data_IF_936555286482
#
_entry.id   IF_936555286482
#
_cell.length_a   1.000
_cell.length_b   1.000
_cell.length_c   1.000
_cell.angle_alpha   90.00
_cell.angle_beta   90.00
_cell.angle_gamma   90.00
#
_symmetry.space_group_name_H-M   'P 1'
#
loop_
_entity.id
_entity.type
_entity.pdbx_description
1 polymer ?
#
# COMPACT_ATOMS: atom_id res chain seq x y z
N UNK A 1 32.06 -74.96 -14.69
CA UNK A 1 31.20 -73.97 -13.48
C UNK A 1 31.32 -74.19 -12.08
N UNK A 2 32.17 -73.64 -11.33
CA UNK A 2 32.68 -73.70 -9.65
C UNK A 2 31.51 -73.42 -9.64
N UNK A 3 30.71 -73.67 -8.64
CA UNK A 3 29.84 -73.25 -7.55
C UNK A 3 30.45 -72.14 -6.00
N UNK A 4 29.98 -70.89 -6.12
CA UNK A 4 30.42 -70.49 -5.18
C UNK A 4 30.42 -70.82 -3.65
N UNK A 5 31.74 -70.06 -3.07
CA UNK A 5 31.51 -71.56 -1.72
C UNK A 5 30.11 -70.40 -0.38
N UNK A 6 30.00 -70.54 0.11
CA UNK A 6 28.64 -70.01 1.00
C UNK A 6 29.67 -69.02 1.65
N UNK A 7 30.83 -68.52 1.90
CA UNK A 7 31.86 -68.00 2.86
C UNK A 7 31.97 -66.22 1.33
N UNK A 8 32.07 -66.92 0.62
CA UNK A 8 32.21 -66.49 -0.94
C UNK A 8 31.31 -65.72 -0.64
N UNK A 9 29.82 -65.88 -0.72
CA UNK A 9 28.60 -65.35 -0.86
C UNK A 9 28.24 -64.30 -0.02
N UNK A 10 28.84 -64.75 1.34
CA UNK A 10 28.39 -63.31 2.28
C UNK A 10 29.29 -62.54 2.14
N UNK A 11 31.00 -62.65 1.72
CA UNK A 11 31.77 -61.86 1.48
C UNK A 11 31.13 -60.83 -0.34
N UNK A 12 30.88 -61.49 -0.74
CA UNK A 12 30.26 -60.84 -2.08
C UNK A 12 28.91 -59.69 -1.77
N UNK A 13 28.20 -60.20 -0.27
CA UNK A 13 27.02 -59.16 -0.12
C UNK A 13 27.26 -58.12 0.56
N UNK A 14 28.58 -58.53 2.14
CA UNK A 14 29.12 -57.51 2.26
C UNK A 14 29.76 -56.34 1.19
N UNK A 15 30.07 -56.42 0.41
CA UNK A 15 30.94 -55.88 -0.46
C UNK A 15 29.84 -55.07 -1.20
N UNK A 16 28.73 -55.57 -1.76
CA UNK A 16 27.17 -54.92 -2.41
C UNK A 16 26.57 -54.12 -1.81
N UNK A 17 26.89 -54.34 -0.07
CA UNK A 17 26.00 -53.59 0.70
C UNK A 17 27.01 -52.31 1.07
N UNK A 18 27.85 -52.37 0.95
CA UNK A 18 28.98 -51.29 0.91
C UNK A 18 29.49 -50.41 0.15
N UNK A 19 29.18 -50.84 -1.04
CA UNK A 19 29.11 -50.12 -2.51
C UNK A 19 28.04 -49.61 -2.38
N UNK A 20 26.73 -50.35 -2.36
CA UNK A 20 25.31 -49.25 -2.19
C UNK A 20 25.58 -48.41 -1.24
N UNK A 21 26.03 -48.55 0.48
CA UNK A 21 26.17 -47.21 1.28
C UNK A 21 26.65 -46.06 0.03
N UNK A 22 28.13 -46.44 -0.44
CA UNK A 22 29.28 -45.09 -0.91
C UNK A 22 28.18 -44.60 -1.80
N UNK A 23 27.33 -45.19 -2.94
CA UNK A 23 26.97 -44.79 -3.90
C UNK A 23 25.89 -43.64 -3.23
N UNK A 24 24.87 -44.01 -1.93
CA UNK A 24 24.22 -43.08 -1.44
C UNK A 24 24.81 -42.06 -0.86
N UNK A 25 25.52 -42.11 -0.28
CA UNK A 25 26.47 -41.24 0.24
C UNK A 25 27.22 -39.98 -0.86
N UNK A 26 27.43 -40.86 -2.48
CA UNK A 26 28.04 -39.71 -2.73
C UNK A 26 26.79 -39.17 -3.83
N UNK A 27 25.78 -39.66 -4.17
CA UNK A 27 24.28 -39.10 -4.04
C UNK A 27 24.00 -38.23 -3.32
N UNK A 28 23.78 -38.15 -1.94
CA UNK A 28 23.99 -37.18 -1.20
C UNK A 28 24.45 -36.30 -1.09
N UNK A 29 25.91 -36.47 -1.84
CA UNK A 29 26.71 -35.12 -1.39
C UNK A 29 26.73 -34.28 -2.89
N UNK A 30 26.08 -35.10 -3.80
CA UNK A 30 26.19 -34.60 -5.02
C UNK A 30 24.80 -33.65 -5.51
N UNK A 31 23.67 -33.88 -4.90
CA UNK A 31 22.48 -33.56 -4.13
C UNK A 31 22.81 -31.97 -3.69
N UNK A 32 23.71 -32.21 -2.38
CA UNK A 32 24.07 -31.15 -1.22
C UNK A 32 24.90 -29.80 -2.52
N UNK A 33 25.66 -30.23 -3.34
CA UNK A 33 26.39 -29.87 -4.06
C UNK A 33 25.90 -28.85 -5.25
N UNK A 34 24.41 -29.80 -5.29
CA UNK A 34 23.59 -29.39 -6.75
C UNK A 34 22.86 -28.02 -5.74
N UNK A 35 22.67 -28.06 -4.71
CA UNK A 35 21.85 -27.48 -3.63
C UNK A 35 22.49 -26.08 -3.51
N UNK A 36 23.56 -26.37 -2.93
CA UNK A 36 25.13 -24.73 -2.74
C UNK A 36 25.16 -24.20 -4.46
N UNK A 37 25.12 -24.53 -5.40
CA UNK A 37 25.56 -24.25 -7.15
C UNK A 37 24.37 -23.27 -7.14
N UNK A 38 22.92 -24.32 -7.04
CA UNK A 38 21.69 -23.06 -7.15
C UNK A 38 21.53 -21.96 -6.42
N UNK A 39 21.79 -22.22 -5.07
CA UNK A 39 21.70 -21.35 -4.36
C UNK A 39 23.40 -19.75 -4.29
N UNK A 40 24.04 -20.19 -5.41
CA UNK A 40 25.72 -19.50 -5.44
C UNK A 40 24.80 -18.72 -7.10
N UNK A 41 24.17 -19.38 -7.58
CA UNK A 41 23.56 -18.77 -8.89
C UNK A 41 22.41 -17.85 -8.60
N UNK A 42 21.82 -17.81 -7.35
CA UNK A 42 20.30 -16.96 -6.98
C UNK A 42 21.34 -16.05 -6.29
N UNK A 43 22.05 -16.43 -5.62
CA UNK A 43 22.72 -14.88 -5.69
C UNK A 43 23.83 -14.06 -6.48
N UNK A 44 24.33 -14.64 -7.23
CA UNK A 44 24.82 -13.73 -8.60
C UNK A 44 23.77 -13.17 -9.38
N UNK A 45 22.97 -13.97 -9.50
CA UNK A 45 21.68 -13.35 -10.22
C UNK A 45 21.15 -11.81 -9.07
N UNK A 46 20.95 -11.91 -8.23
CA UNK A 46 20.63 -11.26 -7.23
C UNK A 46 21.62 -9.60 -7.27
N UNK A 47 22.77 -10.20 -6.87
CA UNK A 47 23.80 -9.30 -7.05
C UNK A 47 24.02 -8.61 -8.62
N UNK A 48 23.72 -9.28 -9.60
CA UNK A 48 23.90 -8.50 -10.67
C UNK A 48 22.51 -7.79 -11.27
N UNK A 49 21.35 -7.74 -10.62
CA UNK A 49 19.79 -7.22 -10.09
C UNK A 49 20.36 -6.32 -9.64
N UNK A 50 21.19 -6.11 -8.52
CA UNK A 50 21.38 -4.82 -7.60
C UNK A 50 22.90 -4.07 -8.26
N UNK A 51 23.30 -4.32 -8.66
CA UNK A 51 24.33 -3.62 -10.04
C UNK A 51 23.70 -2.93 -10.74
N UNK A 52 22.66 -3.69 -11.53
CA UNK A 52 21.92 -3.09 -12.99
C UNK A 52 21.17 -1.80 -12.12
N UNK A 53 20.49 -1.88 -11.01
CA UNK A 53 19.55 -0.90 -9.99
C UNK A 53 20.62 0.42 -9.97
N UNK A 54 21.58 -0.21 -9.22
CA UNK A 54 22.21 0.99 -8.93
C UNK A 54 23.16 1.37 -10.43
N UNK A 55 23.52 0.89 -11.44
CA UNK A 55 24.09 1.73 -12.45
C UNK A 55 22.96 2.25 -12.92
N UNK A 56 21.92 2.28 -13.21
CA UNK A 56 20.68 3.24 -13.56
C UNK A 56 20.26 4.12 -12.63
N UNK A 57 19.94 4.19 -11.33
CA UNK A 57 19.94 5.20 -10.63
C UNK A 57 21.28 6.39 -10.40
N UNK A 58 21.91 6.25 -11.34
CA UNK A 58 22.85 6.53 -11.77
C UNK A 58 23.12 7.39 -13.20
N UNK A 59 22.63 6.85 -14.09
CA UNK A 59 22.35 6.96 -15.78
C UNK A 59 21.47 7.07 -16.46
N UNK A 60 20.24 6.36 -15.76
CA UNK A 60 19.30 6.62 -16.96
C UNK A 60 17.52 6.74 -17.22
N UNK A 61 17.00 6.52 -18.26
CA UNK A 61 15.55 6.47 -18.22
C UNK A 61 15.17 5.26 -18.33
N UNK A 62 13.95 5.27 -17.40
CA UNK A 62 13.71 3.95 -17.17
C UNK A 62 12.69 2.96 -18.37
N UNK A 63 13.10 1.98 -18.62
CA UNK A 63 12.76 0.70 -19.43
C UNK A 63 11.59 0.16 -18.61
N UNK A 64 10.25 -0.25 -19.66
CA UNK A 64 8.96 -1.56 -18.76
C UNK A 64 9.26 -2.32 -17.99
N UNK A 65 10.90 -2.67 -18.72
CA UNK A 65 11.46 -4.33 -18.05
C UNK A 65 11.47 -4.27 -16.68
N UNK A 66 12.41 -3.15 -16.04
CA UNK A 66 12.96 -2.48 -15.10
C UNK A 66 12.22 -2.08 -14.10
N UNK A 67 11.01 -1.58 -14.70
CA UNK A 67 9.61 -1.08 -13.42
C UNK A 67 8.87 -2.47 -13.24
N UNK A 68 8.73 -3.41 -14.27
CA UNK A 68 7.93 -4.70 -13.33
C UNK A 68 9.30 -5.09 -12.52
N UNK A 69 10.58 -5.43 -12.47
CA UNK A 69 11.70 -5.65 -11.93
C UNK A 69 11.50 -5.03 -10.48
N UNK A 70 11.60 -3.42 -10.50
CA UNK A 70 11.38 -2.77 -9.17
C UNK A 70 9.70 -3.51 -8.33
N UNK A 71 8.74 -3.28 -9.32
CA UNK A 71 7.47 -3.72 -8.48
C UNK A 71 7.38 -5.04 -8.00
N UNK A 72 8.54 -6.28 -8.17
CA UNK A 72 8.70 -7.44 -8.07
C UNK A 72 9.20 -6.90 -6.50
N UNK A 73 10.45 -6.23 -6.32
CA UNK A 73 11.49 -5.98 -5.53
C UNK A 73 10.71 -5.29 -4.58
N UNK A 74 10.19 -4.70 -4.95
CA UNK A 74 8.73 -3.64 -3.88
C UNK A 74 8.04 -4.82 -2.94
N UNK A 75 7.41 -5.51 -3.97
CA UNK A 75 6.79 -6.31 -3.25
C UNK A 75 7.25 -7.28 -2.40
N UNK A 76 8.56 -7.83 -2.44
CA UNK A 76 9.07 -8.45 -1.82
C UNK A 76 9.66 -7.78 -0.19
N UNK A 77 9.96 -6.94 -0.47
CA UNK A 77 10.20 -5.58 0.19
C UNK A 77 9.24 -5.55 1.49
N UNK A 78 7.81 -4.77 1.10
CA UNK A 78 6.59 -4.87 1.17
C UNK A 78 6.57 -6.08 1.77
N UNK A 79 6.48 -7.03 1.47
CA UNK A 79 6.13 -8.60 2.70
C UNK A 79 7.57 -9.03 3.23
N UNK A 80 9.09 -8.03 3.42
CA UNK A 80 9.65 -8.17 4.69
C UNK A 80 9.75 -7.35 5.41
N UNK A 81 9.31 -6.02 5.25
CA UNK A 81 8.77 -5.15 5.84
C UNK A 81 7.03 -5.48 7.05
N UNK A 82 5.85 -5.87 5.96
CA UNK A 82 5.32 -6.34 6.98
C UNK A 82 5.31 -7.69 7.52
N UNK A 83 6.11 -8.45 7.66
CA UNK A 83 6.77 -9.66 8.70
C UNK A 83 7.53 -8.56 9.75
N UNK A 84 8.12 -8.17 9.11
CA UNK A 84 9.31 -7.03 10.10
C UNK A 84 8.39 -6.50 11.23
N UNK A 85 7.38 -5.50 10.97
CA UNK A 85 6.75 -5.13 11.81
C UNK A 85 5.69 -6.14 12.38
N UNK A 86 5.13 -6.57 12.03
CA UNK A 86 4.31 -7.71 12.88
C UNK A 86 5.44 -8.34 14.06
N UNK A 87 6.78 -9.34 13.88
CA UNK A 87 7.42 -9.14 14.48
C UNK A 87 8.06 -7.90 15.33
N UNK A 88 8.38 -6.78 15.56
CA UNK A 88 8.34 -5.51 15.80
C UNK A 88 7.68 -5.16 16.74
N UNK A 89 6.18 -5.32 16.30
CA UNK A 89 5.09 -4.73 17.37
C UNK A 89 4.73 -5.80 18.38
N UNK A 90 4.89 -7.33 18.41
CA UNK A 90 5.27 -8.26 18.91
C UNK A 90 6.17 -8.25 20.06
N UNK A 91 7.94 -7.50 20.00
CA UNK A 91 8.75 -7.20 20.67
C UNK A 91 8.42 -6.03 21.16
N UNK A 92 8.16 -4.77 20.55
CA UNK A 92 7.54 -3.60 21.35
C UNK A 92 6.29 -3.59 22.46
N UNK A 93 5.37 -4.70 22.45
CA UNK A 93 4.40 -5.35 22.95
C UNK A 93 5.28 -5.69 24.63
N UNK A 94 6.51 -6.60 24.07
CA UNK A 94 7.00 -7.22 25.05
C UNK A 94 7.69 -6.55 25.97
N UNK A 95 8.03 -5.43 25.30
CA UNK A 95 9.39 -4.76 25.44
C UNK A 95 9.26 -3.19 26.59
N UNK A 96 7.74 -3.39 26.19
CA UNK A 96 6.51 -1.57 26.84
C UNK A 96 7.11 -2.13 28.81
N UNK A 97 7.55 -1.93 29.26
CA UNK A 97 7.87 -1.77 30.34
C UNK A 97 7.26 -0.03 30.38
N UNK A 98 6.14 0.58 30.88
CA UNK A 98 5.72 1.12 31.71
C UNK A 98 6.24 2.62 31.89
N UNK A 99 6.54 4.15 31.42
CA UNK A 99 6.98 4.77 31.84
C UNK A 99 5.84 6.18 31.63
N UNK A 100 5.33 6.12 33.15
CA UNK A 100 3.73 7.06 33.94
C UNK A 100 4.23 8.52 32.65
N UNK A 101 4.37 8.97 31.78
CA UNK A 101 4.16 10.39 31.85
C UNK A 101 2.82 11.03 32.18
N UNK A 102 3.14 12.23 32.93
CA UNK A 102 2.83 13.10 33.64
C UNK A 102 1.75 14.11 32.81
N UNK A 103 0.41 13.68 33.09
CA UNK A 103 -0.83 14.97 32.38
C UNK A 103 -0.29 16.10 32.64
N UNK A 104 -0.02 16.78 31.17
CA UNK A 104 -0.09 18.24 31.15
C UNK A 104 -1.11 19.09 30.66
N UNK A 105 -1.72 20.11 31.47
CA UNK A 105 -2.95 20.73 30.88
C UNK A 105 -2.89 22.05 29.74
N UNK A 106 -3.17 21.49 28.71
CA UNK A 106 -3.47 21.71 27.49
C UNK A 106 -3.82 23.32 27.49
N UNK A 107 -3.06 24.36 27.45
CA UNK A 107 -3.55 25.56 26.81
C UNK A 107 -3.95 25.73 25.88
N UNK A 108 -4.93 27.03 25.77
CA UNK A 108 -5.52 26.86 24.67
C UNK A 108 -4.83 27.64 23.61
N UNK A 109 -4.65 27.45 22.75
CA UNK A 109 -3.37 28.16 21.64
C UNK A 109 -3.93 29.55 21.49
N UNK A 110 -3.00 30.58 21.81
CA UNK A 110 -3.82 32.20 21.22
C UNK A 110 -3.08 31.99 19.84
N UNK A 111 -4.03 32.55 19.01
CA UNK A 111 -3.28 32.63 17.53
C UNK A 111 -2.34 33.68 17.62
N UNK A 112 -1.42 33.42 16.82
CA UNK A 112 -0.01 34.15 16.88
C UNK A 112 -0.32 35.32 15.54
N UNK A 113 0.18 36.44 15.56
CA UNK A 113 0.05 36.78 13.96
C UNK A 113 0.63 36.85 13.21
N UNK A 114 0.39 36.98 11.96
CA UNK A 114 1.16 36.39 10.98
C UNK A 114 2.39 37.16 10.34
N UNK A 115 4.04 36.90 10.65
CA UNK A 115 5.09 37.47 10.78
C UNK A 115 5.08 38.76 9.55
N UNK A 116 5.48 39.57 10.45
CA UNK A 116 5.79 41.57 9.77
C UNK A 116 6.10 41.41 8.44
N UNK A 117 7.53 40.76 8.43
CA UNK A 117 8.19 40.61 7.61
C UNK A 117 7.79 40.28 6.00
N UNK A 118 6.69 39.53 6.00
CA UNK A 118 6.02 39.17 4.75
C UNK A 118 5.66 39.75 3.89
N UNK A 119 5.77 40.07 2.63
CA UNK A 119 4.56 40.77 1.65
C UNK A 119 3.68 40.70 2.38
N UNK A 120 2.61 41.60 2.11
CA UNK A 120 1.16 41.55 2.15
C UNK A 120 0.76 41.73 1.23
N UNK A 121 -0.38 41.29 -0.15
CA UNK A 121 -0.74 41.55 -0.77
C UNK A 121 -2.47 42.15 -0.43
N UNK A 122 -3.09 43.23 -0.33
CA UNK A 122 -4.61 43.64 -0.21
C UNK A 122 -5.26 43.76 -1.19
N UNK A 123 -5.97 42.67 -0.80
CA UNK A 123 -7.50 42.24 -2.00
C UNK A 123 -9.12 43.07 -1.25
N UNK A 124 -9.50 43.71 -1.69
CA UNK A 124 -10.26 44.80 -1.44
C UNK A 124 -11.66 44.22 -2.25
N UNK A 125 -12.67 43.48 -1.28
CA UNK A 125 -13.81 43.04 -1.67
C UNK A 125 -14.65 44.25 -2.01
N UNK A 126 -15.42 44.34 -3.14
CA UNK A 126 -16.20 45.66 -3.41
C UNK A 126 -17.94 45.50 -2.32
N UNK A 127 -17.98 46.11 -1.69
CA UNK A 127 -19.36 46.24 -1.16
C UNK A 127 -20.44 46.55 -2.44
N UNK A 128 -21.57 46.12 -2.03
CA UNK A 128 -22.93 46.94 -3.11
C UNK A 128 -23.15 48.45 -3.06
N UNK A 129 -23.31 48.87 -4.29
CA UNK A 129 -23.27 50.01 -4.28
C UNK A 129 -24.71 50.72 -3.70
N UNK A 130 -25.36 50.15 -3.28
CA UNK A 130 -27.06 50.66 -2.90
C UNK A 130 -27.45 49.32 -1.17
N UNK A 131 -28.47 50.39 -0.32
CA UNK A 131 -28.40 49.35 0.68
C UNK A 131 -29.42 48.27 -0.06
N UNK A 132 -29.44 47.09 0.62
CA UNK A 132 -30.13 45.68 0.02
C UNK A 132 -31.24 45.99 1.12
N UNK A 133 -31.70 46.60 1.75
CA UNK A 133 -32.80 47.10 2.48
C UNK A 133 -33.99 48.05 2.03
N UNK A 134 -33.19 49.07 1.71
CA UNK A 134 -34.15 50.47 0.96
C UNK A 134 -34.08 50.65 -0.53
N UNK A 135 -32.98 49.86 -1.35
CA UNK A 135 -32.16 50.33 -2.66
C UNK A 135 -31.47 51.80 -2.22
N UNK A 136 -31.37 52.66 -1.48
CA UNK A 136 -31.02 53.77 -1.24
C UNK A 136 -29.19 53.47 -1.34
N UNK A 137 -28.66 54.40 -2.21
CA UNK A 137 -27.34 54.92 -2.51
C UNK A 137 -26.50 55.60 -1.63
N UNK A 138 -27.35 56.20 -0.39
CA UNK A 138 -26.65 57.22 0.29
C UNK A 138 -26.04 56.51 2.25
N UNK A 139 -24.89 55.31 1.27
CA UNK A 139 -24.21 54.45 2.53
C UNK A 139 -23.04 55.45 3.23
N UNK A 140 -22.74 55.18 4.13
CA UNK A 140 -21.42 55.57 4.88
C UNK A 140 -20.63 54.30 5.35
N UNK A 141 -19.02 54.65 5.01
CA UNK A 141 -18.35 53.36 5.84
C UNK A 141 -18.13 53.42 7.17
N UNK A 142 -18.40 52.27 7.83
CA UNK A 142 -18.18 52.04 9.31
C UNK A 142 -17.19 51.76 9.47
N UNK A 143 -16.30 50.76 8.57
CA UNK A 143 -15.00 50.26 9.08
C UNK A 143 -14.31 48.93 8.04
N UNK A 144 -13.62 48.43 8.24
CA UNK A 144 -12.97 47.30 7.47
C UNK A 144 -12.63 46.24 8.23
N UNK A 145 -12.91 45.16 7.98
CA UNK A 145 -12.88 43.74 8.17
C UNK A 145 -11.62 43.22 7.80
N UNK A 146 -10.54 43.02 8.10
CA UNK A 146 -9.40 42.56 8.08
C UNK A 146 -8.81 41.43 7.96
N UNK A 147 -9.05 40.29 7.05
CA UNK A 147 -8.63 38.48 7.27
C UNK A 147 -7.29 38.19 6.80
N UNK A 148 -6.34 37.92 7.10
CA UNK A 148 -5.30 37.90 6.95
C UNK A 148 -5.19 36.10 6.20
N UNK A 149 -4.69 35.54 5.49
CA UNK A 149 -4.28 34.12 4.85
C UNK A 149 -2.72 33.85 4.59
N UNK A 150 -2.00 32.58 5.44
CA UNK A 150 -0.66 33.04 4.47
C UNK A 150 -0.88 31.66 3.04
N UNK A 151 -0.15 32.74 2.35
CA UNK A 151 -0.31 32.15 0.91
C UNK A 151 0.99 31.44 0.50
N UNK A 152 1.48 30.67 -0.14
CA UNK A 152 2.57 30.30 -1.18
C UNK A 152 2.75 30.77 -2.38
N UNK A 153 4.06 31.12 -3.16
CA UNK A 153 4.36 31.21 -4.45
C UNK A 153 5.93 30.17 -4.08
N UNK A 154 5.69 29.42 -5.10
CA UNK A 154 7.09 28.63 -4.89
C UNK A 154 8.33 29.08 -4.56
N UNK A 155 8.93 28.85 -3.47
CA UNK A 155 10.63 29.75 -3.01
C UNK A 155 9.57 31.39 -2.53
N UNK A 156 8.74 31.74 -2.18
CA UNK A 156 8.13 32.80 -1.55
C UNK A 156 6.59 32.73 -0.85
N UNK A 157 7.22 33.30 0.03
CA UNK A 157 5.88 33.38 1.05
C UNK A 157 5.56 34.72 1.03
N UNK A 158 4.14 34.91 0.99
CA UNK A 158 3.18 35.87 0.91
C UNK A 158 1.78 35.50 2.08
N UNK A 159 1.59 36.98 2.33
CA UNK A 159 0.65 37.31 3.23
C UNK A 159 -0.82 37.73 2.30
N UNK A 160 -1.81 37.13 2.44
CA UNK A 160 -3.25 37.94 1.67
C UNK A 160 -4.02 38.30 2.72
N UNK A 161 -4.32 39.54 2.21
CA UNK A 161 -5.12 40.67 3.37
C UNK A 161 -6.66 40.69 2.57
N UNK A 162 -7.51 40.10 3.20
CA UNK A 162 -8.74 40.09 2.11
C UNK A 162 -9.60 41.19 3.57
N UNK A 163 -9.73 42.36 2.79
CA UNK A 163 -10.13 43.44 3.12
C UNK A 163 -11.74 43.66 2.87
N UNK A 164 -12.89 43.66 3.83
CA UNK A 164 -14.59 43.68 3.49
C UNK A 164 -14.85 45.18 4.42
N UNK A 165 -15.25 45.90 3.37
CA UNK A 165 -15.28 47.25 4.12
C UNK A 165 -16.78 46.59 4.27
N UNK A 166 -17.40 47.32 5.45
CA UNK A 166 -18.71 47.55 6.59
C UNK A 166 -18.86 49.35 5.62
N UNK A 167 -20.45 48.86 5.54
CA UNK A 167 -21.35 50.19 5.48
C UNK A 167 -22.76 50.74 6.12
N UNK A 168 -22.63 51.14 6.51
CA UNK A 168 -23.72 52.19 7.40
C UNK A 168 -24.75 52.79 6.11
N UNK A 169 -25.92 51.97 5.76
CA UNK A 169 -27.24 53.15 5.25
C UNK A 169 -27.43 54.32 5.77
N UNK A 170 -27.08 55.58 5.53
CA UNK A 170 -27.67 56.66 6.11
C UNK A 170 -29.14 56.58 6.35
N UNK A 171 -30.09 56.44 5.00
CA UNK A 171 -31.32 55.95 5.35
C UNK A 171 -32.34 55.04 5.99
N UNK A 172 -31.49 54.21 6.12
CA UNK A 172 -32.20 52.78 7.00
C UNK A 172 -31.58 52.09 8.11
N UNK A 173 -30.70 52.94 8.46
CA UNK A 173 -29.42 52.55 9.41
C UNK A 173 -28.97 50.96 9.36
N UNK A 174 -29.36 50.37 8.24
CA UNK A 174 -29.18 49.32 7.81
C UNK A 174 -27.59 48.77 7.67
N UNK A 175 -26.88 47.92 8.39
CA UNK A 175 -25.26 47.62 8.20
C UNK A 175 -25.28 46.62 6.74
N UNK A 176 -24.45 46.75 5.73
CA UNK A 176 -24.22 45.87 4.62
C UNK A 176 -22.82 45.64 4.38
N UNK A 177 -22.06 44.41 4.11
CA UNK A 177 -20.94 43.73 4.27
C UNK A 177 -21.00 43.08 3.25
N UNK A 178 -20.31 42.90 2.32
CA UNK A 178 -19.88 41.10 1.31
C UNK A 178 -19.77 39.95 2.28
N UNK A 179 -20.05 39.24 1.80
CA UNK A 179 -20.05 37.45 2.77
C UNK A 179 -18.16 37.46 2.70
N UNK A 180 -18.01 36.29 3.02
CA UNK A 180 -16.43 36.35 3.26
C UNK A 180 -16.23 35.08 2.18
N UNK A 181 -14.83 35.35 1.76
CA UNK A 181 -14.33 34.43 0.43
C UNK A 181 -14.47 33.10 1.31
N UNK A 182 -14.96 31.79 0.76
CA UNK A 182 -14.68 30.52 0.82
C UNK A 182 -13.09 29.92 1.37
N UNK A 183 -13.30 29.32 2.62
CA UNK A 183 -11.87 29.18 3.05
C UNK A 183 -12.17 27.53 3.73
N UNK A 184 -11.35 26.51 3.24
CA UNK A 184 -11.47 25.25 3.89
C UNK A 184 -11.21 25.34 5.02
N UNK A 185 -10.83 25.95 5.88
CA UNK A 185 -10.88 26.14 7.49
C UNK A 185 -12.03 26.90 7.48
N UNK A 186 -12.83 27.38 8.30
CA UNK A 186 -13.46 28.25 9.00
C UNK A 186 -12.38 29.24 9.65
N UNK A 187 -12.35 30.65 9.18
CA UNK A 187 -11.40 31.35 10.01
C UNK A 187 -9.48 31.22 9.82
N UNK A 188 -8.99 30.19 9.03
CA UNK A 188 -8.43 29.34 8.27
C UNK A 188 -7.09 30.65 8.48
N UNK A 189 -5.65 30.36 8.34
CA UNK A 189 -5.03 31.09 8.10
C UNK A 189 -4.00 30.57 6.78
N UNK A 190 -4.17 29.85 6.31
CA UNK A 190 -3.61 29.00 5.42
C UNK A 190 -4.67 29.23 4.21
N UNK A 191 -4.00 29.79 2.85
CA UNK A 191 -4.11 29.84 1.48
C UNK A 191 -4.26 28.26 0.86
N UNK A 192 -5.26 28.13 -0.10
CA UNK A 192 -5.19 26.79 -0.98
C UNK A 192 -3.62 26.36 -1.48
N UNK A 193 -3.02 27.59 -2.12
CA UNK A 193 -1.47 27.45 -2.55
C UNK A 193 -0.73 26.59 -1.33
N UNK A 194 -0.71 27.35 -0.11
CA UNK A 194 -0.09 26.26 1.22
C UNK A 194 -0.61 24.92 1.34
N UNK A 195 -1.98 24.95 1.80
CA UNK A 195 -2.41 23.50 1.77
C UNK A 195 -2.47 22.56 0.90
N UNK A 196 -2.56 22.79 -0.88
CA UNK A 196 -1.97 21.87 -1.67
C UNK A 196 -0.79 21.95 -1.54
N UNK A 197 0.42 22.52 -1.11
CA UNK A 197 1.68 21.87 -1.39
C UNK A 197 2.03 20.79 0.33
N UNK A 198 1.26 21.36 1.08
CA UNK A 198 1.23 19.96 2.71
C UNK A 198 1.32 19.04 2.51
N UNK A 199 0.01 19.01 1.75
CA UNK A 199 -1.12 17.45 1.33
C UNK A 199 0.29 16.89 0.08
N UNK A 200 0.78 17.85 -0.76
CA UNK A 200 2.06 17.12 -1.87
C UNK A 200 2.90 16.46 -1.01
N UNK A 201 3.85 17.32 -0.30
CA UNK A 201 4.44 17.42 0.41
C UNK A 201 4.41 15.89 1.66
N UNK A 202 3.11 15.61 2.28
CA UNK A 202 3.03 14.57 2.98
C UNK A 202 2.92 13.42 2.12
N UNK A 203 1.87 13.50 1.41
CA UNK A 203 1.30 12.30 0.68
C UNK A 203 2.20 11.88 -0.66
N UNK A 204 2.22 13.01 -1.56
CA UNK A 204 3.13 12.64 -2.94
C UNK A 204 4.86 12.51 -2.53
N UNK A 205 5.28 13.42 -1.70
CA UNK A 205 6.62 13.51 -0.84
C UNK A 205 6.93 12.40 0.05
N UNK A 206 5.74 12.04 0.42
CA UNK A 206 6.12 11.09 1.91
C UNK A 206 6.96 12.23 2.75
N UNK A 207 6.85 13.43 2.55
CA UNK A 207 7.56 14.00 4.01
C UNK A 207 7.08 14.26 5.35
N UNK A 208 7.09 14.08 6.04
CA UNK A 208 5.96 13.77 7.28
C UNK A 208 6.08 15.54 7.91
N UNK A 209 4.83 15.96 8.48
CA UNK A 209 4.63 16.98 9.23
C UNK A 209 5.67 17.55 9.88
N UNK A 210 6.32 17.15 10.84
CA UNK A 210 7.46 17.48 11.60
C UNK A 210 8.45 18.39 10.88
N UNK A 211 9.26 17.66 9.48
CA UNK A 211 9.93 18.00 8.49
C UNK A 211 9.37 19.20 7.94
N UNK A 212 8.36 18.89 7.87
CA UNK A 212 7.60 20.10 7.13
C UNK A 212 7.88 21.81 7.50
N UNK A 213 7.25 21.23 9.12
CA UNK A 213 7.48 22.38 10.10
C UNK A 213 8.46 22.82 10.29
N UNK A 214 10.02 21.75 10.67
CA UNK A 214 11.13 22.66 10.61
C UNK A 214 11.37 23.16 9.48
N UNK A 215 11.23 22.82 8.35
CA UNK A 215 11.66 23.89 7.15
C UNK A 215 11.31 24.83 6.92
N UNK A 216 9.67 24.90 7.63
CA UNK A 216 9.27 26.06 6.95
C UNK A 216 9.55 27.01 8.09
N UNK A 217 10.01 26.81 8.92
CA UNK A 217 10.70 27.36 10.61
C UNK A 217 12.08 28.02 9.76
N UNK A 218 12.95 27.05 9.10
CA UNK A 218 14.45 27.76 8.50
C UNK A 218 13.97 28.79 7.95
N UNK A 219 12.62 28.86 6.85
CA UNK A 219 12.06 30.00 5.73
C UNK A 219 11.74 30.75 6.76
N UNK A 220 11.64 30.91 7.67
CA UNK A 220 10.87 32.23 8.65
C UNK A 220 9.15 31.56 9.37
N UNK A 221 9.27 30.84 9.08
CA UNK A 221 7.36 30.96 9.12
C UNK A 221 6.98 29.65 10.07
N UNK A 222 6.98 30.08 11.18
CA UNK A 222 6.92 29.23 12.64
C UNK A 222 5.24 28.48 12.31
N UNK A 223 5.00 27.16 12.44
CA UNK A 223 3.85 26.92 12.29
C UNK A 223 4.04 25.56 13.66
N UNK A 224 3.01 25.35 14.15
CA UNK A 224 3.10 24.41 14.88
C UNK A 224 2.48 22.78 14.36
N UNK A 225 3.03 22.10 15.02
CA UNK A 225 2.52 20.52 14.30
C UNK A 225 0.84 20.14 14.23
N UNK A 226 0.40 20.38 15.79
CA UNK A 226 -0.80 20.35 15.54
C UNK A 226 -1.50 21.37 14.96
N UNK A 227 -1.38 22.74 14.05
CA UNK A 227 -2.06 23.58 13.67
C UNK A 227 -2.12 23.26 11.40
N UNK A 228 -0.53 22.23 10.89
CA UNK A 228 -0.48 21.54 9.92
C UNK A 228 -1.02 20.00 10.01
N UNK A 229 -1.47 19.49 11.26
CA UNK A 229 -2.30 18.27 11.33
C UNK A 229 -3.90 18.49 11.14
N UNK A 230 -4.50 19.57 11.68
CA UNK A 230 -5.41 20.04 11.77
C UNK A 230 -5.93 20.63 10.21
N UNK A 231 -5.12 20.97 9.52
CA UNK A 231 -5.22 21.74 7.93
C UNK A 231 -5.40 20.42 7.47
N UNK A 232 -4.59 19.22 7.26
CA UNK A 232 -4.66 17.81 6.73
C UNK A 232 -6.31 17.92 6.99
N UNK A 233 -6.40 17.29 8.33
CA UNK A 233 -7.72 16.78 8.61
C UNK A 233 -9.04 17.95 7.29
N UNK A 234 -8.68 19.15 7.51
CA UNK A 234 -9.90 19.96 7.09
C UNK A 234 -9.70 19.74 5.58
N UNK A 235 -8.79 20.04 4.82
CA UNK A 235 -8.49 19.44 3.65
C UNK A 235 -9.08 17.97 2.99
N UNK A 236 -8.93 16.76 4.13
CA UNK A 236 -9.72 15.80 4.17
C UNK A 236 -11.29 16.26 3.73
N UNK A 237 -11.78 17.05 4.71
CA UNK A 237 -13.02 17.32 4.65
C UNK A 237 -13.42 17.79 3.22
N UNK A 238 -12.99 18.49 2.88
CA UNK A 238 -12.99 19.82 1.40
C UNK A 238 -12.80 18.93 0.55
N UNK A 239 -11.80 17.99 0.42
CA UNK A 239 -11.91 16.41 -0.69
C UNK A 239 -12.80 16.05 -1.30
N UNK A 240 -13.59 15.80 0.47
CA UNK A 240 -14.83 14.68 0.46
C UNK A 240 -16.06 14.68 -1.00
N UNK A 241 -16.31 15.72 -1.36
CA UNK A 241 -16.82 15.49 -2.97
C UNK A 241 -16.58 14.71 -3.92
N UNK A 242 -14.78 15.35 -3.88
CA UNK A 242 -14.04 14.45 -5.00
C UNK A 242 -13.79 13.08 -4.63
N UNK A 243 -13.74 12.83 -3.80
CA UNK A 243 -13.33 11.52 -3.12
C UNK A 243 -14.64 10.23 -3.42
N UNK A 244 -15.93 10.90 -3.31
CA UNK A 244 -16.78 10.43 -3.65
C UNK A 244 -17.19 10.35 -5.15
N UNK A 245 -16.84 11.21 -6.04
CA UNK A 245 -16.67 10.80 -7.33
C UNK A 245 -15.93 9.72 -7.65
N UNK A 246 -14.60 9.18 -7.14
CA UNK A 246 -13.51 8.81 -7.38
C UNK A 246 -14.14 7.26 -6.62
N UNK A 247 -15.06 7.58 -5.71
CA UNK A 247 -15.28 5.39 -4.96
C UNK A 247 -16.65 5.17 -5.86
N UNK A 248 -17.77 6.48 -6.39
CA UNK A 248 -18.57 5.62 -7.34
C UNK A 248 -17.60 5.30 -8.03
N UNK A 249 -16.57 5.78 -8.89
CA UNK A 249 -15.72 5.63 -10.25
C UNK A 249 -15.56 3.99 -10.49
N UNK A 250 -14.74 3.25 -9.05
CA UNK A 250 -14.27 2.54 -8.78
C UNK A 250 -15.14 1.59 -8.53
N UNK A 251 -16.17 2.09 -7.41
CA UNK A 251 -17.50 0.63 -7.08
C UNK A 251 -18.55 0.74 -8.62
N UNK A 252 -18.58 1.06 -9.64
CA UNK A 252 -19.26 0.74 -10.71
C UNK A 252 -18.45 0.11 -11.40
N UNK A 253 -16.79 -0.83 -11.35
CA UNK A 253 -16.41 -1.51 -12.10
C UNK A 253 -16.40 -2.77 -12.44
N UNK A 254 -16.14 -3.43 -13.07
CA UNK A 254 -16.79 -4.91 -13.55
C UNK A 254 -15.79 -6.02 -12.80
N UNK A 255 -14.66 -5.50 -12.26
CA UNK A 255 -13.62 -6.37 -11.64
C UNK A 255 -13.28 -5.29 -10.46
N UNK A 256 -12.97 -5.45 -9.25
CA UNK A 256 -11.63 -5.07 -8.44
C UNK A 256 -10.84 -5.85 -7.68
N UNK A 257 -10.04 -5.60 -7.76
CA UNK A 257 -8.63 -5.84 -7.09
C UNK A 257 -8.90 -5.12 -5.35
N UNK A 258 -8.77 -6.13 -4.65
CA UNK A 258 -8.62 -6.16 -3.32
C UNK A 258 -7.69 -6.39 -2.26
N UNK A 259 -7.40 -5.02 -1.39
CA UNK A 259 -6.08 -5.80 -0.92
C UNK A 259 -6.02 -4.83 0.37
N UNK A 260 -5.26 -5.42 1.76
CA UNK A 260 -5.15 -4.60 2.89
C UNK A 260 -3.70 -4.74 3.60
N UNK A 261 -3.25 -3.54 3.81
CA UNK A 261 -2.01 -3.39 4.63
C UNK A 261 -2.03 -2.71 6.05
N UNK A 262 -0.65 -3.27 6.77
CA UNK A 262 -0.84 -2.75 8.37
C UNK A 262 -0.53 -1.01 8.05
N UNK A 263 -0.82 -0.72 9.13
CA UNK A 263 -0.57 0.54 9.39
C UNK A 263 -0.62 1.71 10.86
N UNK A 264 1.16 1.42 11.01
CA UNK A 264 1.03 2.25 12.93
C UNK A 264 0.17 3.66 12.47
N UNK A 265 -0.40 3.63 13.89
CA UNK A 265 -1.13 5.12 14.14
C UNK A 265 -0.60 4.89 15.42
N UNK A 266 -0.04 6.90 15.80
CA UNK A 266 -0.05 7.17 17.02
C UNK A 266 -0.65 6.91 18.23
N UNK A 267 -0.61 6.52 18.78
CA UNK A 267 -1.70 6.29 20.45
C UNK A 267 -0.77 7.27 21.23
N UNK A 268 -2.02 7.26 22.53
CA UNK A 268 -1.12 8.02 24.07
C UNK A 268 -0.13 7.32 24.55
N UNK A 269 -0.38 6.20 24.66
CA UNK A 269 0.91 5.37 25.07
C UNK A 269 1.90 4.45 24.26
N UNK A 270 1.17 4.01 23.01
CA UNK A 270 2.02 3.05 22.27
C UNK A 270 1.45 3.28 20.32
N UNK A 271 1.96 2.85 19.52
CA UNK A 271 1.37 2.69 18.43
C UNK A 271 0.33 1.33 18.27
N UNK A 272 -0.72 1.88 17.69
CA UNK A 272 -1.51 1.03 17.37
C UNK A 272 -1.35 0.51 16.16
N UNK A 273 -1.69 -0.94 15.61
CA UNK A 273 -1.87 -0.95 14.37
C UNK A 273 -3.05 -1.20 13.70
N UNK A 274 -3.38 -0.18 12.40
CA UNK A 274 -4.48 -0.21 11.90
C UNK A 274 -4.97 -1.11 10.59
N UNK A 275 -5.35 -0.35 9.70
CA UNK A 275 -5.32 -1.06 8.57
C UNK A 275 -5.50 -0.42 7.52
N UNK A 276 -4.89 -0.14 6.21
CA UNK A 276 -6.38 0.42 5.07
C UNK A 276 -6.42 -0.81 4.21
N UNK A 277 -7.76 -0.81 3.81
CA UNK A 277 -8.22 -1.43 2.73
C UNK A 277 -8.00 -0.66 1.24
N UNK A 278 -7.19 -1.23 0.36
CA UNK A 278 -7.26 -0.68 -1.22
C UNK A 278 -8.26 -1.50 -2.00
N UNK A 279 -9.14 -0.49 -2.85
CA UNK A 279 -10.04 -1.14 -3.24
C UNK A 279 -9.30 -0.64 -5.00
N UNK A 280 -9.12 -1.18 -5.96
CA UNK A 280 -8.18 -0.90 -7.51
C UNK A 280 -9.27 -1.01 -8.46
N UNK A 281 -9.76 -0.10 -9.25
CA UNK A 281 -9.97 -0.75 -10.95
C UNK A 281 -8.45 -0.14 -11.82
N UNK A 282 -8.41 -1.16 -12.55
CA UNK A 282 -7.81 -1.14 -13.26
C UNK A 282 -7.96 -1.66 -14.41
N UNK A 283 -8.53 -1.40 -15.78
CA UNK A 283 -9.52 -2.25 -16.81
C UNK A 283 -8.22 -2.43 -18.14
N UNK A 284 -7.04 -1.73 -17.88
CA UNK A 284 -5.97 -1.68 -18.96
C UNK A 284 -5.87 -3.01 -19.58
N UNK A 285 -5.71 -4.00 -18.11
CA UNK A 285 -4.75 -5.00 -18.45
C UNK A 285 -5.79 -5.99 -19.23
N UNK A 286 -6.94 -5.60 -19.46
CA UNK A 286 -7.94 -6.42 -19.96
C UNK A 286 -9.10 -5.71 -21.33
N UNK A 287 -8.34 -4.46 -21.82
CA UNK A 287 -8.73 -3.46 -22.65
C UNK A 287 -9.82 -3.03 -22.68
N UNK A 288 -9.96 -2.12 -21.10
CA UNK A 288 -11.22 -1.35 -20.82
C UNK A 288 -10.34 -0.12 -21.23
N UNK A 289 -11.49 0.99 -21.63
CA UNK A 289 -11.18 2.01 -22.01
C UNK A 289 -10.94 2.75 -20.35
N UNK A 290 -11.83 2.70 -19.63
CA UNK A 290 -11.74 3.50 -17.97
C UNK A 290 -10.63 3.86 -17.30
N UNK A 291 -10.34 5.00 -17.23
CA UNK A 291 -9.46 5.06 -16.66
C UNK A 291 -9.07 4.51 -15.24
N UNK A 292 -8.01 3.84 -14.36
CA UNK A 292 -7.43 3.27 -13.38
C UNK A 292 -7.59 4.48 -12.31
N UNK A 293 -8.08 3.95 -11.35
CA UNK A 293 -8.40 4.50 -9.81
C UNK A 293 -8.07 3.50 -8.97
N UNK A 294 -7.98 3.98 -7.41
CA UNK A 294 -8.10 3.17 -6.09
C UNK A 294 -8.61 3.95 -5.14
N UNK A 295 -9.14 3.25 -4.12
CA UNK A 295 -9.79 3.97 -3.34
C UNK A 295 -8.98 3.00 -2.12
N UNK A 296 -9.21 4.07 -0.90
CA UNK A 296 -8.42 3.64 0.47
C UNK A 296 -9.41 3.89 1.61
N UNK A 297 -9.45 3.03 2.47
CA UNK A 297 -10.23 2.96 3.99
C UNK A 297 -9.57 2.47 4.93
N UNK A 298 -9.59 3.23 5.99
CA UNK A 298 -8.54 3.08 7.19
C UNK A 298 -10.15 2.43 7.67
N UNK A 299 -9.32 1.71 8.80
CA UNK A 299 -9.49 0.40 9.96
C UNK A 299 -8.80 0.68 11.08
N UNK A 300 -9.37 0.48 12.50
CA UNK A 300 -8.35 0.11 13.49
C UNK A 300 -8.35 -1.38 13.85
N UNK A 301 -8.74 -2.01 12.81
CA UNK A 301 -8.37 -3.76 12.95
C UNK A 301 -8.74 -4.23 11.70
N UNK A 302 -8.65 -5.43 11.62
CA UNK A 302 -8.44 -6.35 10.20
C UNK A 302 -9.94 -7.53 10.08
N UNK A 303 -11.07 -6.73 10.88
CA UNK A 303 -12.64 -7.30 10.99
C UNK A 303 -13.11 -7.57 9.69
N UNK A 304 -13.62 -8.63 9.09
CA UNK A 304 -14.72 -8.80 8.20
C UNK A 304 -15.86 -7.96 8.12
N UNK A 305 -16.56 -6.97 9.38
CA UNK A 305 -17.42 -5.76 8.86
C UNK A 305 -16.83 -5.30 8.09
N UNK A 306 -15.29 -4.45 7.62
CA UNK A 306 -15.08 -2.91 7.49
C UNK A 306 -15.29 -3.73 5.67
N UNK A 307 -14.49 -4.10 4.75
CA UNK A 307 -14.61 -4.83 3.86
C UNK A 307 -16.05 -4.83 3.31
N UNK A 308 -17.10 -5.80 4.05
CA UNK A 308 -18.49 -5.82 3.94
C UNK A 308 -19.20 -4.62 3.81
N UNK A 309 -18.68 -3.37 4.93
CA UNK A 309 -19.55 -1.89 4.61
C UNK A 309 -18.88 -1.21 3.37
N UNK A 310 -17.82 -1.39 2.78
CA UNK A 310 -17.10 -0.77 1.81
C UNK A 310 -17.46 -1.38 0.79
N UNK A 311 -17.86 -2.22 0.63
CA UNK A 311 -18.24 -2.90 -1.12
C UNK A 311 -19.92 -3.19 -0.61
N UNK A 312 -20.61 -2.86 0.54
CA UNK A 312 -21.54 -2.74 0.12
C UNK A 312 -22.77 -2.96 -0.84
N UNK A 313 -22.76 -1.80 -1.59
CA UNK A 313 -23.31 -1.74 -2.70
C UNK A 313 -22.72 -2.42 -3.90
N UNK A 314 -21.15 -2.98 -3.97
CA UNK A 314 -21.01 -3.30 -5.11
C UNK A 314 -20.96 -5.05 -5.61
N UNK A 315 -21.68 -5.44 -6.23
CA UNK A 315 -21.97 -6.52 -7.33
C UNK A 315 -21.11 -7.55 -8.33
N UNK A 316 -19.84 -6.86 -8.06
CA UNK A 316 -18.67 -6.64 -9.62
C UNK A 316 -17.91 -8.24 -9.12
N UNK A 317 -16.79 -8.84 -9.90
CA UNK A 317 -15.61 -9.35 -9.34
C UNK A 317 -14.72 -8.54 -8.29
N UNK A 318 -14.92 -9.55 -7.48
CA UNK A 318 -13.30 -9.01 -6.58
C UNK A 318 -12.61 -10.15 -6.36
N UNK A 319 -11.44 -9.78 -6.85
CA UNK A 319 -10.07 -10.47 -7.00
C UNK A 319 -9.20 -9.63 -5.72
N UNK A 320 -9.43 -11.08 -4.94
CA UNK A 320 -8.16 -10.61 -3.19
C UNK A 320 -7.74 -11.96 -2.76
N UNK A 321 -6.86 -11.26 -1.69
CA UNK A 321 -6.27 -12.95 -0.90
C UNK A 321 -7.76 -13.33 -0.37
N UNK A 322 -6.78 -14.31 0.16
CA UNK A 322 -7.81 -15.74 0.97
C UNK A 322 -8.43 -14.94 2.21
N UNK A 323 -8.47 -14.27 2.44
CA UNK A 323 -9.32 -13.62 3.50
C UNK A 323 -10.33 -13.41 4.19
N UNK A 324 -10.61 -14.60 5.56
CA UNK A 324 -12.11 -14.66 5.45
C UNK A 324 -12.76 -13.85 5.62
N UNK A 325 -12.66 -12.57 6.31
CA UNK A 325 -13.85 -11.17 6.34
C UNK A 325 -13.99 -11.11 4.60
N UNK A 326 -13.70 -11.77 4.01
CA UNK A 326 -14.12 -11.26 2.72
C UNK A 326 -16.13 -12.50 2.46
N UNK A 327 -15.86 -13.35 3.18
CA UNK A 327 -16.46 -14.25 2.42
C UNK A 327 -18.01 -13.75 2.87
N UNK A 328 -18.25 -12.86 3.66
CA UNK A 328 -19.76 -12.43 3.83
C UNK A 328 -20.37 -11.82 2.73
N UNK A 329 -19.15 -11.39 1.17
CA UNK A 329 -19.84 -10.74 0.58
C UNK A 329 -19.87 -11.49 -0.84
N UNK A 330 -19.22 -12.99 -1.11
CA UNK A 330 -19.33 -13.78 -1.82
C UNK A 330 -20.58 -14.99 -1.55
N UNK A 331 -21.60 -14.68 -0.23
CA UNK A 331 -23.03 -15.54 0.16
C UNK A 331 -24.06 -15.23 -0.82
N UNK A 332 -24.85 -16.13 -1.77
CA UNK A 332 -25.75 -15.74 -2.46
C UNK A 332 -26.48 -15.28 -1.89
N UNK A 333 -27.20 -15.25 -0.55
CA UNK A 333 -28.47 -14.07 -0.27
C UNK A 333 -27.86 -12.35 0.01
N UNK A 334 -26.72 -11.71 -0.47
CA UNK A 334 -26.18 -10.56 0.12
C UNK A 334 -27.52 -9.49 -1.23
N UNK A 335 -27.55 -8.81 -0.73
CA UNK A 335 -28.13 -7.71 -1.35
C UNK A 335 -26.64 -6.67 -1.79
N UNK A 336 -26.70 -6.41 -3.04
CA UNK A 336 -27.29 -6.06 -4.12
C UNK A 336 -27.31 -7.49 -4.77
N UNK A 337 -26.58 -8.37 -4.21
CA UNK A 337 -26.22 -9.50 -5.01
C UNK A 337 -24.86 -10.31 -4.57
N UNK A 338 -24.66 -11.40 -4.95
CA UNK A 338 -23.57 -12.03 -4.49
C UNK A 338 -21.84 -11.22 -5.08
N UNK A 339 -20.95 -10.97 -4.64
CA UNK A 339 -19.83 -10.42 -5.17
C UNK A 339 -19.20 -11.89 -5.94
N UNK A 340 -18.63 -12.21 -7.24
CA UNK A 340 -17.49 -13.25 -7.29
C UNK A 340 -16.46 -13.12 -7.20
N UNK A 341 -16.08 -14.22 -6.78
CA UNK A 341 -14.58 -14.33 -6.28
C UNK A 341 -13.56 -14.72 -7.03
N UNK A 342 -12.80 -14.06 -7.12
CA UNK A 342 -11.64 -14.27 -7.68
C UNK A 342 -10.56 -14.08 -6.64
N UNK A 343 -9.29 -14.91 -6.57
CA UNK A 343 -8.54 -15.75 -5.90
C UNK A 343 -7.13 -15.16 -6.33
N UNK A 344 -6.03 -14.09 -5.82
CA UNK A 344 -5.24 -13.65 -6.11
C UNK A 344 -3.78 -14.59 -6.36
N UNK A 345 -3.16 -14.92 -7.16
CA UNK A 345 -2.12 -16.31 -7.69
C UNK A 345 -0.95 -15.51 -7.26
N UNK A 346 -0.83 -13.23 -7.21
CA UNK A 346 0.10 -13.48 -6.39
C UNK A 346 0.43 -13.25 -5.02
N UNK A 347 -0.66 -13.52 -4.09
CA UNK A 347 -0.56 -13.68 -3.08
C UNK A 347 -0.21 -15.47 -2.74
N UNK A 348 -0.57 -16.36 -3.23
CA UNK A 348 -0.60 -17.79 -3.15
C UNK A 348 0.88 -17.77 -3.54
N UNK A 349 1.51 -17.38 -4.93
CA UNK A 349 3.05 -17.15 -5.08
C UNK A 349 3.61 -16.54 -3.71
N UNK A 350 3.47 -15.93 -2.97
CA UNK A 350 4.44 -15.02 -2.09
C UNK A 350 4.42 -15.91 -0.75
N UNK A 351 3.61 -16.63 -0.45
CA UNK A 351 3.70 -17.90 0.33
C UNK A 351 4.74 -19.25 -0.09
N UNK A 352 4.90 -19.12 -1.06
CA UNK A 352 6.31 -20.01 -1.92
C UNK A 352 7.39 -19.52 -2.03
N UNK A 353 7.43 -17.88 -2.48
CA UNK A 353 8.75 -17.12 -2.62
C UNK A 353 9.52 -16.81 -1.58
N UNK A 354 8.59 -16.46 -0.36
CA UNK A 354 9.09 -16.39 1.21
C UNK A 354 9.65 -17.92 1.71
N UNK A 355 9.75 -19.13 1.32
CA UNK A 355 10.29 -20.26 1.32
C UNK A 355 11.31 -20.36 0.50
N UNK A 356 11.51 -19.93 -0.68
CA UNK A 356 12.14 -20.28 -1.73
C UNK A 356 13.27 -19.19 -1.60
N UNK A 357 12.99 -18.15 -1.32
CA UNK A 357 13.96 -17.06 -1.02
C UNK A 357 15.08 -16.76 0.47
N UNK A 358 16.47 -17.30 -0.40
CA UNK A 358 17.22 -16.92 0.82
C UNK A 358 17.69 -15.98 2.01
N UNK A 359 17.98 -14.73 1.20
CA UNK A 359 18.13 -13.53 1.39
C UNK A 359 16.94 -12.78 2.45
N UNK A 360 15.69 -13.55 2.26
CA UNK A 360 14.56 -13.30 3.71
C UNK A 360 14.98 -13.86 4.50
N UNK A 361 15.17 -14.96 4.42
CA UNK A 361 15.75 -16.18 5.90
C UNK A 361 16.85 -15.63 6.27
N UNK A 362 17.89 -15.31 5.80
CA UNK A 362 19.26 -15.15 6.26
C UNK A 362 19.13 -13.86 7.78
N UNK A 363 17.72 -12.45 6.99
CA UNK A 363 17.69 -11.44 7.96
C UNK A 363 17.19 -11.91 8.85
N UNK A 364 16.19 -13.22 9.17
CA UNK A 364 14.98 -13.65 10.13
C UNK A 364 16.09 -14.21 11.02
N UNK A 365 17.20 -14.57 11.13
CA UNK A 365 18.24 -15.69 12.04
C UNK A 365 19.65 -15.56 11.67
N UNK A 366 20.27 -14.38 12.20
CA UNK A 366 21.73 -14.26 11.57
C UNK A 366 22.46 -15.59 12.35
N UNK A 367 22.80 -16.21 12.04
CA UNK A 367 24.08 -17.47 12.19
C UNK A 367 23.70 -18.79 12.12
N UNK A 368 21.99 -18.42 11.22
CA UNK A 368 21.91 -20.17 10.51
C UNK A 368 22.07 -19.88 8.95
N UNK A 369 22.37 -20.96 8.62
CA UNK A 369 22.59 -21.62 7.41
C UNK A 369 21.21 -21.10 6.79
N UNK A 370 20.84 -19.94 5.40
CA UNK A 370 19.52 -20.29 4.86
C UNK A 370 18.89 -22.16 4.40
N UNK A 371 17.73 -22.08 4.54
CA UNK A 371 17.33 -23.47 3.83
C UNK A 371 16.12 -22.82 3.27
N UNK A 372 16.67 -22.96 1.99
CA UNK A 372 15.85 -23.12 0.69
C UNK A 372 14.93 -24.59 0.79
N UNK A 373 13.69 -24.25 -0.06
CA UNK A 373 13.12 -25.33 0.08
C UNK A 373 12.70 -25.59 -1.17
N UNK A 374 13.62 -26.29 -2.03
CA UNK A 374 13.10 -27.26 -3.00
C UNK A 374 11.43 -27.38 -4.01
N UNK A 375 11.07 -27.94 -2.76
CA UNK A 375 9.20 -27.54 -3.26
C UNK A 375 8.70 -26.28 -3.67
N UNK A 376 9.61 -25.12 -2.54
CA UNK A 376 8.81 -23.84 -2.82
C UNK A 376 9.21 -23.01 -3.59
N UNK A 377 10.71 -23.47 -4.44
CA UNK A 377 11.15 -23.05 -5.56
C UNK A 377 10.43 -23.79 -6.95
N UNK A 378 9.97 -24.95 -6.76
CA UNK A 378 9.72 -25.80 -7.88
C UNK A 378 7.95 -25.08 -7.91
N UNK A 379 7.32 -25.02 -7.35
CA UNK A 379 6.06 -23.73 -7.00
C UNK A 379 5.88 -22.93 -7.77
N UNK A 380 6.86 -22.03 -7.32
CA UNK A 380 7.17 -20.58 -7.60
C UNK A 380 7.73 -20.71 -9.24
N UNK A 381 8.65 -21.69 -9.99
CA UNK A 381 8.76 -21.99 -10.77
C UNK A 381 7.71 -22.13 -11.92
N UNK A 382 6.63 -22.96 -11.40
CA UNK A 382 5.60 -23.61 -12.08
C UNK A 382 4.78 -22.26 -12.07
N UNK A 383 4.21 -21.53 -10.75
CA UNK A 383 3.98 -20.30 -11.11
C UNK A 383 4.02 -19.38 -11.91
N UNK A 384 4.95 -19.22 -12.08
CA UNK A 384 5.35 -18.45 -12.77
C UNK A 384 5.67 -18.57 -14.45
N UNK A 385 5.49 -19.77 -14.87
CA UNK A 385 4.92 -20.03 -16.32
C UNK A 385 3.68 -19.43 -16.43
N UNK A 386 2.52 -19.47 -15.46
CA UNK A 386 1.31 -19.25 -15.63
C UNK A 386 1.44 -17.74 -15.94
N UNK A 387 2.38 -16.90 -15.39
CA UNK A 387 2.39 -15.56 -15.24
C UNK A 387 3.64 -14.65 -16.36
N UNK A 388 3.99 -15.91 -17.12
CA UNK A 388 4.68 -15.37 -18.36
C UNK A 388 3.64 -15.27 -19.63
N UNK A 389 2.65 -16.41 -19.58
CA UNK A 389 1.37 -16.44 -20.36
C UNK A 389 0.76 -15.25 -20.23
N UNK A 390 0.21 -14.77 -19.03
CA UNK A 390 -0.61 -13.46 -18.39
C UNK A 390 0.03 -12.30 -18.93
N UNK A 391 1.28 -12.27 -19.22
CA UNK A 391 2.00 -10.94 -19.51
C UNK A 391 1.97 -11.31 -21.34
N UNK A 392 2.27 -12.27 -21.83
CA UNK A 392 2.05 -12.07 -23.37
C UNK A 392 0.43 -11.55 -24.27
N UNK A 393 -0.67 -11.66 -22.94
CA UNK A 393 -1.97 -11.94 -23.84
C UNK A 393 -2.43 -10.30 -22.66
N UNK A 394 -1.70 -9.61 -22.00
CA UNK A 394 -2.00 -7.81 -21.50
C UNK A 394 -2.17 -7.17 -22.56
N UNK A 395 -3.81 -7.11 -22.68
CA UNK A 395 -4.36 -5.75 -23.16
C UNK A 395 -5.27 -6.32 -24.45
N UNK A 396 -5.00 -7.68 -24.66
CA UNK A 396 -5.93 -8.41 -25.58
C UNK A 396 -7.44 -8.62 -25.21
N UNK A 397 -8.34 -8.82 -25.74
CA UNK A 397 -9.62 -9.06 -25.94
C UNK A 397 -9.82 -9.86 -24.70
N UNK A 398 -11.07 -10.11 -24.10
CA UNK A 398 -11.50 -11.01 -23.15
C UNK A 398 -11.50 -12.49 -23.73
N UNK A 399 -12.29 -12.81 -25.29
CA UNK A 399 -12.25 -13.67 -26.49
C UNK A 399 -11.05 -14.53 -26.18
N UNK A 400 -9.94 -13.79 -26.73
CA UNK A 400 -8.43 -14.10 -27.16
C UNK A 400 -7.53 -14.29 -25.74
N UNK A 401 -7.91 -13.66 -24.93
CA UNK A 401 -7.40 -14.31 -23.44
C UNK A 401 -8.08 -15.57 -22.93
N UNK A 402 -8.92 -16.03 -23.17
CA UNK A 402 -10.25 -16.87 -22.76
C UNK A 402 -8.95 -18.05 -23.55
N UNK A 403 -9.42 -17.88 -24.88
CA UNK A 403 -8.80 -18.85 -26.16
C UNK A 403 -7.27 -19.53 -25.44
N UNK A 404 -6.19 -18.21 -25.12
CA UNK A 404 -4.80 -18.71 -24.79
C UNK A 404 -5.02 -19.35 -23.55
N UNK A 405 -6.06 -19.05 -22.25
CA UNK A 405 -5.87 -19.73 -21.25
C UNK A 405 -6.87 -20.81 -21.35
N UNK A 406 -7.32 -21.34 -21.83
CA UNK A 406 -7.89 -22.40 -21.87
C UNK A 406 -6.64 -23.51 -22.98
N UNK A 407 -5.88 -23.25 -24.27
CA UNK A 407 -4.98 -23.81 -24.31
C UNK A 407 -3.69 -23.93 -24.13
N UNK A 408 -2.81 -23.12 -23.22
CA UNK A 408 -1.93 -22.95 -22.30
C UNK A 408 -1.79 -23.00 -20.73
N UNK A 409 -2.95 -21.84 -20.56
CA UNK A 409 -2.99 -21.98 -18.99
C UNK A 409 -3.64 -23.47 -18.55
N UNK A 410 -4.47 -23.66 -18.80
CA UNK A 410 -5.30 -24.84 -18.24
C UNK A 410 -4.38 -25.84 -17.62
N UNK A 411 -4.20 -26.06 -18.95
CA UNK A 411 -2.87 -27.58 -18.26
C UNK A 411 -1.84 -27.46 -17.56
N UNK A 412 -1.21 -26.38 -17.41
CA UNK A 412 -0.34 -26.24 -16.53
C UNK A 412 -1.23 -26.00 -14.91
N UNK A 413 -2.15 -25.29 -14.48
CA UNK A 413 -2.75 -24.90 -13.74
C UNK A 413 -3.47 -26.21 -13.11
N UNK A 414 -3.78 -27.22 -14.26
CA UNK A 414 -4.13 -28.72 -14.01
C UNK A 414 -3.17 -29.62 -13.30
N UNK A 415 -1.72 -29.12 -14.08
CA UNK A 415 -0.68 -29.95 -13.82
C UNK A 415 -0.05 -29.46 -12.34
N UNK A 416 -0.10 -28.49 -12.18
CA UNK A 416 0.13 -27.79 -10.59
C UNK A 416 -0.65 -28.22 -9.68
N UNK A 417 -2.20 -28.15 -9.73
CA UNK A 417 -3.07 -28.60 -9.00
C UNK A 417 -2.89 -30.13 -8.64
N UNK A 418 -2.67 -30.75 -9.59
CA UNK A 418 -2.07 -32.15 -9.29
C UNK A 418 -0.80 -32.53 -8.69
N UNK A 419 0.48 -31.92 -8.98
CA UNK A 419 1.52 -31.69 -8.18
C UNK A 419 1.37 -31.09 -6.26
N UNK A 420 0.79 -30.44 -6.34
CA UNK A 420 0.42 -29.80 -5.31
C UNK A 420 -0.37 -31.23 -3.92
N UNK A 421 -1.68 -32.02 -4.85
CA UNK A 421 -1.95 -32.45 -4.04
C UNK A 421 -1.28 -33.88 -3.49
N UNK A 422 -0.55 -34.13 -4.53
CA UNK A 422 0.46 -35.58 -4.65
C UNK A 422 1.83 -34.69 -3.77
N UNK A 423 2.55 -33.67 -3.18
CA UNK A 423 3.27 -32.98 -2.47
C UNK A 423 2.89 -32.78 -1.01
N UNK A 424 1.76 -32.19 -1.03
CA UNK A 424 1.12 -31.84 0.31
C UNK A 424 0.38 -33.59 1.15
N UNK A 425 0.62 -34.83 -0.02
CA UNK A 425 0.02 -36.19 1.40
C UNK A 425 1.69 -36.65 1.26
N UNK A 426 2.76 -36.15 0.89
CA UNK A 426 4.12 -36.52 1.54
C UNK A 426 4.60 -35.79 2.92
N UNK A 427 3.76 -34.34 3.00
CA UNK A 427 4.33 -33.42 3.71
C UNK A 427 3.69 -33.48 5.26
N UNK A 428 4.05 -33.12 6.37
CA UNK A 428 3.64 -33.49 7.73
C UNK A 428 2.47 -32.17 7.70
N UNK A 429 2.29 -32.09 8.49
CA UNK A 429 0.65 -30.90 8.34
C UNK A 429 1.20 -29.63 9.13
N UNK A 430 2.11 -29.58 9.50
CA UNK A 430 2.58 -27.98 9.80
C UNK A 430 3.98 -27.56 9.68
N UNK A 431 4.48 -28.55 8.54
CA UNK A 431 5.53 -27.51 7.72
C UNK A 431 5.25 -26.19 7.01
N UNK A 432 6.37 -25.39 6.99
CA UNK A 432 5.44 -24.28 6.15
C UNK A 432 5.52 -24.21 4.32
N UNK A 433 5.77 -25.37 3.95
CA UNK A 433 5.36 -25.74 2.41
C UNK A 433 3.98 -26.43 2.88
N UNK A 434 3.95 -27.30 3.41
CA UNK A 434 2.39 -27.73 3.50
C UNK A 434 1.34 -26.94 3.91
N UNK A 435 1.78 -25.88 4.72
CA UNK A 435 0.85 -24.91 5.15
C UNK A 435 0.59 -24.10 3.41
N UNK A 436 1.44 -23.45 3.09
CA UNK A 436 1.81 -22.62 1.64
C UNK A 436 0.98 -23.33 0.34
N UNK A 437 1.38 -25.23 0.97
CA UNK A 437 0.02 -25.44 -0.43
C UNK A 437 -1.15 -25.75 -0.08
N UNK A 438 -1.81 -25.97 1.68
CA UNK A 438 -3.02 -25.53 1.73
C UNK A 438 -3.61 -24.81 2.08
N UNK A 439 -2.92 -23.30 1.79
CA UNK A 439 -3.79 -22.12 1.24
C UNK A 439 -3.97 -22.04 -0.17
N UNK A 440 -3.11 -22.86 -1.14
CA UNK A 440 -3.22 -22.51 -2.31
C UNK A 440 -4.77 -23.66 -2.82
N UNK A 441 -4.56 -24.69 -2.21
CA UNK A 441 -5.43 -25.78 -2.48
C UNK A 441 -7.04 -25.63 -1.90
N UNK A 442 -6.86 -24.31 -0.98
CA UNK A 442 -8.15 -24.68 -0.29
C UNK A 442 -9.48 -23.86 -0.76
N UNK A 443 -9.54 -23.08 -1.92
CA UNK A 443 -10.01 -22.94 -2.89
C UNK A 443 -9.47 -22.63 -4.11
#
# INVERSE_FOLDING_TARGET
MEALSPADIIALRKSLDEARIDVAVARADAANARAINADLEARIALQALQIELLKRDRFGQRSERSRRLIDQLELALEAAEATATEDEAAAAVAAAKTTTVTAFVRARPSRQPLPAHLPRTRVVIPSTTCCAGCGSDRLSKLGEDITETLEVIPRRWKVIQTVRERFACRACERVSQPPAPFHVTPRGLFGASLLAMILFEKFGQHQPLNRQRDRYAHEGVDLSLSTLADQVGACTAALKPLHRLIEAHVLTAERLHGDDTTVPVLAKVRTDIGRIWTYVRDDRPFGGPAPPAALFHYSRDRRGEHPRDHLANYGGILQADAYAGYNELFKPARTPGAVTRALCWAHARRKFFVLANVATQVKRKPGLAPVVSPLALEAVTRIDRIFDIERGICGKTADERLAVRQELTTPLVNDLEHWLREKRAMLARHTPVAVAIGYMLKD
#
